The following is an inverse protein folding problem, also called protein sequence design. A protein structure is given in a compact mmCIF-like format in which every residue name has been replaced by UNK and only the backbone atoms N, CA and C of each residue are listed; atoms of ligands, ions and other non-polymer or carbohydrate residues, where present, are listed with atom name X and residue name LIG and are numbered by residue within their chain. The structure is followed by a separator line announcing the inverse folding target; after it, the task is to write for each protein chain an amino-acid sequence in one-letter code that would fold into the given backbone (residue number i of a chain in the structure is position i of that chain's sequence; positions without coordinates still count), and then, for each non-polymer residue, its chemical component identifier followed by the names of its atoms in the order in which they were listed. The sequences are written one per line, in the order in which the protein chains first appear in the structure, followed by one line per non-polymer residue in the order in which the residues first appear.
data_IF_004804057759
#
_entry.id   IF_004804057759
#
_cell.length_a   1.000
_cell.length_b   1.000
_cell.length_c   1.000
_cell.angle_alpha   90.00
_cell.angle_beta   90.00
_cell.angle_gamma   90.00
#
_symmetry.space_group_name_H-M   'P 1'
#
loop_
_entity.id
_entity.type
_entity.pdbx_description
1 polymer ?
#
# COMPACT_ATOMS: atom_id res chain seq x y z
N UNK A 1 -15.07 -9.98 6.97
CA UNK A 1 -15.03 -8.79 6.68
C UNK A 1 -13.82 -8.85 5.86
N UNK A 2 -13.84 -8.11 5.11
CA UNK A 2 -12.35 -7.60 4.60
C UNK A 2 -11.91 -6.34 4.94
N UNK A 3 -10.07 -6.82 4.92
CA UNK A 3 -9.20 -5.53 5.37
C UNK A 3 -8.29 -5.48 4.42
N UNK A 4 -7.68 -4.47 4.58
CA UNK A 4 -6.80 -4.41 3.73
C UNK A 4 -5.61 -3.35 4.30
N UNK A 5 -3.93 -4.21 3.97
CA UNK A 5 -2.95 -3.35 4.34
C UNK A 5 -1.79 -2.36 2.48
N UNK A 6 -2.01 -1.64 2.79
CA UNK A 6 -1.05 -0.60 1.96
C UNK A 6 0.70 -0.40 2.49
N UNK A 7 1.48 -1.05 1.58
CA UNK A 7 2.65 -1.13 1.74
C UNK A 7 3.46 -0.10 1.09
N UNK A 8 4.15 1.12 1.62
CA UNK A 8 4.95 1.99 0.79
C UNK A 8 6.38 1.92 1.02
N UNK A 9 6.84 1.40 0.04
CA UNK A 9 8.30 0.48 0.06
C UNK A 9 9.38 1.95 -0.93
N UNK A 10 10.70 2.05 -0.75
CA UNK A 10 11.61 2.44 -1.47
C UNK A 10 11.57 1.77 -3.11
N UNK A 11 11.23 0.51 -3.09
CA UNK A 11 11.01 0.46 -4.16
C UNK A 11 9.74 0.07 -5.07
N UNK A 12 8.64 -0.10 -4.03
CA UNK A 12 7.46 -0.84 -4.58
C UNK A 12 6.64 -0.69 -3.69
N UNK A 13 5.26 0.28 -3.93
CA UNK A 13 4.03 0.04 -3.12
C UNK A 13 2.87 -1.17 -3.74
N UNK A 14 3.00 -1.64 -2.18
CA UNK A 14 1.77 -2.51 -2.50
C UNK A 14 0.43 -2.62 -2.11
N UNK A 15 -0.68 -2.88 -2.33
CA UNK A 15 -1.83 -3.41 -1.74
C UNK A 15 -2.61 -4.56 -1.41
N UNK A 16 -2.31 -5.15 -0.38
CA UNK A 16 -3.31 -6.57 0.31
C UNK A 16 -4.86 -6.07 0.53
N UNK A 17 -5.44 -7.21 0.01
CA UNK A 17 -6.81 -6.94 0.43
C UNK A 17 -6.62 -8.49 0.90
N UNK A 18 -7.62 -8.72 1.89
CA UNK A 18 -7.52 -9.73 2.88
C UNK A 18 -9.14 -10.03 3.28
N UNK A 19 -9.73 -11.09 3.14
CA UNK A 19 -10.83 -11.55 3.56
C UNK A 19 -10.56 -12.59 5.22
N UNK A 20 -11.56 -11.72 5.97
CA UNK A 20 -11.00 -12.29 7.52
C UNK A 20 -12.85 -13.38 7.95
N UNK A 21 -12.94 -14.69 7.57
CA UNK A 21 -13.61 -15.49 7.84
C UNK A 21 -13.46 -15.75 9.52
N UNK A 22 -14.46 -15.94 9.96
CA UNK A 22 -14.47 -16.47 11.25
C UNK A 22 -15.23 -17.91 11.60
N UNK A 23 -14.86 -19.01 11.53
CA UNK A 23 -15.48 -20.14 11.03
C UNK A 23 -15.80 -20.65 12.23
N UNK A 24 -16.07 -20.20 14.13
CA UNK A 24 -15.97 -20.27 15.22
C UNK A 24 -15.11 -21.41 15.66
N UNK A 25 -14.10 -21.73 15.15
CA UNK A 25 -13.14 -22.34 15.62
C UNK A 25 -11.99 -21.77 16.68
N UNK A 26 -12.43 -20.48 16.71
CA UNK A 26 -11.53 -19.46 17.85
C UNK A 26 -10.22 -18.97 16.73
N UNK A 27 -10.23 -19.12 15.61
CA UNK A 27 -8.97 -18.95 14.81
C UNK A 27 -9.42 -18.39 14.08
N UNK A 28 -9.08 -16.93 13.55
CA UNK A 28 -9.92 -16.43 12.02
C UNK A 28 -9.00 -16.76 11.33
N UNK A 29 -9.71 -17.59 10.02
CA UNK A 29 -9.06 -17.55 8.65
C UNK A 29 -8.74 -16.29 7.15
N UNK A 30 -7.54 -16.09 7.09
CA UNK A 30 -7.59 -14.98 6.64
C UNK A 30 -7.38 -15.49 4.72
N UNK A 31 -8.19 -15.32 3.98
CA UNK A 31 -8.03 -15.42 2.26
C UNK A 31 -7.51 -14.67 1.71
N UNK A 32 -6.57 -14.51 1.19
CA UNK A 32 -5.89 -13.73 0.38
C UNK A 32 -7.09 -13.27 -0.98
N UNK A 33 -7.49 -12.16 -1.01
CA UNK A 33 -8.22 -11.98 -2.09
C UNK A 33 -7.51 -11.12 -3.69
N UNK A 34 -6.77 -10.20 -2.93
CA UNK A 34 -5.76 -9.43 -4.28
C UNK A 34 -4.62 -9.00 -3.49
N UNK A 35 -3.48 -8.89 -4.27
CA UNK A 35 -2.05 -8.57 -4.04
C UNK A 35 -1.71 -7.54 -4.96
N UNK A 36 -1.98 -6.64 -5.42
CA UNK A 36 -1.13 -5.85 -6.43
C UNK A 36 0.15 -5.38 -5.75
N UNK A 37 1.27 -4.74 -6.82
CA UNK A 37 2.13 -4.32 -6.88
C UNK A 37 2.23 -2.97 -7.77
N UNK A 38 2.48 -1.96 -7.25
CA UNK A 38 3.51 -0.80 -8.22
C UNK A 38 4.60 -0.63 -8.30
N UNK A 39 5.27 -0.11 -9.22
CA UNK A 39 6.56 -0.23 -8.64
C UNK A 39 7.17 1.66 -9.01
N UNK A 40 7.50 1.70 -7.74
CA UNK A 40 7.22 3.28 -7.50
C UNK A 40 8.95 4.05 -7.50
N UNK A 41 9.75 2.89 -7.35
CA UNK A 41 11.40 3.11 -6.98
C UNK A 41 11.41 4.51 -6.38
N UNK A 42 10.84 4.82 -5.16
CA UNK A 42 11.26 6.34 -4.60
C UNK A 42 12.69 6.26 -3.77
N UNK A 43 13.62 5.04 -3.82
CA UNK A 43 14.74 4.84 -3.44
C UNK A 43 16.02 5.60 -4.22
N UNK A 44 15.67 5.64 -5.72
CA UNK A 44 16.48 5.98 -6.04
C UNK A 44 16.25 7.92 -5.68
N UNK A 45 15.33 8.05 -6.24
CA UNK A 45 15.65 9.93 -6.03
C UNK A 45 15.83 9.81 -4.47
N UNK A 46 15.13 9.63 -3.77
CA UNK A 46 15.44 9.99 -1.74
C UNK A 46 16.97 9.77 -1.43
N UNK A 47 17.56 8.09 -2.25
CA UNK A 47 19.29 8.11 -1.91
C UNK A 47 19.76 9.28 -2.62
N UNK A 48 19.63 9.16 -3.88
CA UNK A 48 20.65 10.15 -4.72
C UNK A 48 20.48 12.03 -4.20
N UNK A 49 18.90 12.32 -4.27
CA UNK A 49 18.19 13.36 -4.04
C UNK A 49 18.00 14.27 -2.77
N UNK A 50 17.79 13.02 -1.94
CA UNK A 50 17.34 13.36 -0.56
C UNK A 50 15.82 13.93 -0.76
N UNK A 51 15.00 13.75 -1.64
CA UNK A 51 13.75 14.41 -2.17
C UNK A 51 13.05 13.12 -2.91
N UNK A 52 11.81 13.17 -2.81
CA UNK A 52 10.71 12.61 -3.75
C UNK A 52 10.32 13.42 -4.93
N UNK A 53 10.53 13.58 -6.38
CA UNK A 53 10.53 14.07 -7.32
C UNK A 53 9.45 14.53 -7.62
N UNK A 54 8.92 14.83 -8.12
CA UNK A 54 7.60 15.72 -8.53
C UNK A 54 7.01 15.07 -9.52
N UNK A 55 7.84 13.75 -10.50
CA UNK A 55 7.05 12.57 -11.08
C UNK A 55 7.09 11.63 -10.52
N UNK A 56 7.49 11.47 -9.05
CA UNK A 56 7.10 10.42 -8.42
C UNK A 56 6.35 10.27 -7.36
N UNK A 57 6.18 11.87 -7.39
CA UNK A 57 5.03 12.43 -6.11
C UNK A 57 3.61 12.27 -6.45
N UNK A 58 4.11 12.85 -8.36
CA UNK A 58 2.28 12.43 -8.97
C UNK A 58 1.97 10.70 -9.37
N UNK A 59 2.87 9.53 -9.10
CA UNK A 59 3.03 8.20 -9.28
C UNK A 59 2.65 7.92 -8.57
N UNK A 60 2.80 8.31 -6.89
CA UNK A 60 1.86 7.89 -5.90
C UNK A 60 0.82 8.30 -5.22
N UNK A 61 0.66 9.45 -5.85
CA UNK A 61 -0.89 9.67 -5.29
C UNK A 61 -1.86 9.24 -6.68
N UNK A 62 -1.56 8.94 -7.91
CA UNK A 62 -2.32 7.73 -8.55
C UNK A 62 -2.33 6.48 -8.10
N UNK A 63 -1.33 6.54 -7.61
CA UNK A 63 -1.20 4.90 -7.33
C UNK A 63 -2.24 5.02 -6.04
N UNK A 64 -2.15 6.14 -5.03
CA UNK A 64 -3.09 5.85 -3.62
C UNK A 64 -4.27 5.93 -4.17
N UNK A 65 -4.76 6.81 -5.21
CA UNK A 65 -6.14 6.91 -5.35
C UNK A 65 -6.70 5.68 -6.35
N UNK A 66 -5.76 4.85 -6.70
CA UNK A 66 -6.07 3.49 -7.53
C UNK A 66 -6.37 2.25 -6.61
N UNK A 67 -5.64 2.66 -5.20
CA UNK A 67 -5.97 1.52 -4.37
C UNK A 67 -7.75 1.80 -3.41
N UNK A 68 -7.52 3.45 -3.32
CA UNK A 68 -9.18 3.67 -2.64
C UNK A 68 -9.77 3.57 -3.51
N UNK A 69 -9.98 3.19 -5.06
CA UNK A 69 -10.99 2.78 -5.97
C UNK A 69 -11.11 1.04 -5.78
N UNK A 70 -10.01 0.28 -5.51
CA UNK A 70 -9.95 -0.98 -5.50
C UNK A 70 -10.48 -0.96 -3.97
N UNK A 71 -10.23 -0.60 -2.61
CA UNK A 71 -10.75 -0.95 -1.80
C UNK A 71 -11.97 -0.65 -1.53
N UNK A 72 -12.40 0.39 -2.26
CA UNK A 72 -14.13 0.61 -2.38
C UNK A 72 -14.90 -0.44 -3.33
N UNK A 73 -14.32 -0.60 -4.51
CA UNK A 73 -14.64 -1.76 -5.01
C UNK A 73 -15.04 -2.91 -4.19
N UNK A 74 -14.02 -3.24 -3.59
CA UNK A 74 -13.96 -4.57 -2.85
C UNK A 74 -14.64 -4.73 -1.38
N UNK A 75 -15.11 -3.48 -1.00
CA UNK A 75 -15.79 -3.31 0.08
C UNK A 75 -15.07 -3.49 1.51
N UNK A 76 -13.84 -2.66 1.70
CA UNK A 76 -12.93 -2.98 2.17
C UNK A 76 -13.25 -2.40 3.82
N UNK A 77 -13.90 -3.02 4.73
CA UNK A 77 -14.06 -2.21 5.86
C UNK A 77 -13.15 -1.51 6.47
N UNK A 78 -11.78 -2.28 7.18
CA UNK A 78 -10.43 -1.49 7.87
C UNK A 78 -9.59 -1.48 6.87
N UNK A 79 -8.48 -0.53 7.10
CA UNK A 79 -7.35 -0.58 5.88
C UNK A 79 -6.45 -0.34 7.18
N UNK A 80 -5.02 -0.03 6.83
CA UNK A 80 -3.58 0.60 7.28
C UNK A 80 -2.71 0.82 6.33
N UNK A 81 -2.29 1.78 5.92
CA UNK A 81 -1.14 2.47 5.56
C UNK A 81 0.07 2.67 6.18
N UNK A 82 1.19 2.14 6.11
CA UNK A 82 2.58 2.28 6.28
C UNK A 82 3.48 2.34 5.20
N UNK A 83 4.94 3.52 5.91
CA UNK A 83 5.58 3.62 4.75
C UNK A 83 6.99 3.54 5.56
N UNK A 84 7.94 3.08 4.59
CA UNK A 84 9.45 2.78 5.46
C UNK A 84 10.89 3.99 5.00
N UNK A 85 11.49 3.54 4.80
CA UNK A 85 13.21 3.83 4.43
C UNK A 85 12.76 5.44 3.28
N UNK A 86 12.25 4.80 2.14
CA UNK A 86 12.23 6.13 1.10
C UNK A 86 11.33 7.55 1.83
N UNK A 87 10.20 7.54 2.06
CA UNK A 87 9.45 8.12 2.63
C UNK A 87 10.07 8.95 4.13
N UNK A 88 10.75 7.97 4.76
CA UNK A 88 11.24 8.76 5.99
C UNK A 88 12.34 9.65 5.57
N UNK A 89 13.52 9.04 4.34
CA UNK A 89 14.61 9.53 4.32
C UNK A 89 14.36 10.51 3.82
N UNK A 90 13.16 11.25 2.92
CA UNK A 90 12.45 11.97 2.31
C UNK A 90 12.61 13.33 3.07
N UNK A 91 13.29 14.43 2.47
CA UNK A 91 12.66 15.84 3.14
C UNK A 91 11.36 16.51 3.16
N UNK A 92 10.35 15.73 2.33
CA UNK A 92 9.46 16.23 1.12
C UNK A 92 8.57 15.37 1.38
#
# INVERSE_FOLDING_TARGET
MKIAAIDIGSNAARLLITEVVDNGTGKPQFNKLNLIRVPLRLGFDVFELGEISNPRKNMILETMKSYAHLMKAYEVEHFRACATSAMRDAKN
#
